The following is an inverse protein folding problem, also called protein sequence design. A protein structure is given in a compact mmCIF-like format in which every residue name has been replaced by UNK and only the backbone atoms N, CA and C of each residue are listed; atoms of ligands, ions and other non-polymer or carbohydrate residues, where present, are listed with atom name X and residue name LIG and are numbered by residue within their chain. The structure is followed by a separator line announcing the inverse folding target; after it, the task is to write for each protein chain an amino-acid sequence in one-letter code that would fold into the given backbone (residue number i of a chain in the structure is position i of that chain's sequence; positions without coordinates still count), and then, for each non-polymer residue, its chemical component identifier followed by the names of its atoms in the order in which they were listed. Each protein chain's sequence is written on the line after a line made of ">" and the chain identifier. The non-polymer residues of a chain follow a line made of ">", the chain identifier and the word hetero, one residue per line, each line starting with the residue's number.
data_IF_089478935506
#
_entry.id   IF_089478935506
#
_cell.length_a   1.000
_cell.length_b   1.000
_cell.length_c   1.000
_cell.angle_alpha   90.00
_cell.angle_beta   90.00
_cell.angle_gamma   90.00
#
_symmetry.space_group_name_H-M   'P 1'
#
loop_
_entity.id
_entity.type
_entity.pdbx_description
1 polymer ?
#
# COMPACT_ATOMS: atom_id res chain seq x y z
N UNK A 1 -4.25 -9.83 5.31
CA UNK A 1 -3.02 -9.73 4.59
C UNK A 1 -2.34 -8.90 6.23
N UNK A 2 -2.09 -7.91 5.90
CA UNK A 2 -1.54 -7.57 7.41
C UNK A 2 -0.75 -8.25 8.98
N UNK A 3 -2.04 -8.98 9.48
CA UNK A 3 -2.32 -9.86 10.25
C UNK A 3 -1.00 -10.98 10.17
N UNK A 4 -0.78 -11.51 8.81
CA UNK A 4 -0.26 -12.68 8.31
C UNK A 4 1.04 -12.20 8.11
N UNK A 5 1.17 -10.90 7.83
CA UNK A 5 2.41 -10.44 7.63
C UNK A 5 3.17 -10.37 8.82
N UNK A 6 2.51 -9.72 9.78
CA UNK A 6 3.21 -9.42 11.13
C UNK A 6 3.02 -11.06 11.86
N UNK A 7 2.86 -11.82 11.72
CA UNK A 7 3.40 -13.29 11.79
C UNK A 7 4.41 -14.00 11.13
N UNK A 8 4.74 -13.94 10.13
CA UNK A 8 5.74 -13.89 9.72
C UNK A 8 5.06 -14.87 8.22
N UNK A 9 4.06 -14.95 7.94
CA UNK A 9 3.17 -15.98 7.75
C UNK A 9 2.98 -15.23 5.71
N UNK A 10 3.56 -14.30 5.34
CA UNK A 10 3.63 -13.64 4.32
C UNK A 10 2.89 -14.29 3.29
N UNK A 11 3.70 -15.59 3.09
CA UNK A 11 3.42 -16.77 1.75
C UNK A 11 2.45 -17.19 1.98
N UNK A 12 1.59 -17.00 2.92
CA UNK A 12 0.29 -17.74 3.09
C UNK A 12 -0.74 -16.77 2.16
N UNK A 13 -0.60 -15.29 2.15
CA UNK A 13 -1.21 -14.44 1.05
C UNK A 13 -0.86 -14.23 -0.14
N UNK A 14 0.21 -14.98 -0.48
CA UNK A 14 0.46 -15.08 -1.92
C UNK A 14 -0.71 -16.11 -2.59
N UNK A 15 -1.50 -15.92 -4.26
CA UNK A 15 -2.43 -16.73 -4.67
C UNK A 15 -1.54 -17.17 -4.67
N UNK A 16 -1.71 -19.07 -4.90
CA UNK A 16 -1.18 -20.35 -5.05
C UNK A 16 -0.67 -20.75 -6.25
N UNK A 17 -1.85 -19.95 -7.66
CA UNK A 17 -1.29 -19.95 -9.01
C UNK A 17 0.43 -18.98 -9.18
N UNK A 18 0.49 -17.95 -8.39
CA UNK A 18 1.74 -17.11 -8.49
C UNK A 18 3.21 -18.39 -7.54
N UNK A 19 3.02 -19.13 -6.62
CA UNK A 19 3.61 -19.84 -6.11
C UNK A 19 4.71 -20.50 -7.26
N UNK A 20 5.13 -20.17 -7.68
CA UNK A 20 6.58 -20.79 -8.79
C UNK A 20 7.36 -20.77 -8.48
N UNK A 21 7.97 -21.68 -6.84
CA UNK A 21 8.54 -21.94 -6.11
C UNK A 21 9.58 -20.56 -5.45
N UNK A 22 11.05 -21.03 -4.25
CA UNK A 22 11.28 -20.11 -3.54
C UNK A 22 11.57 -18.38 -3.75
N UNK A 23 12.85 -18.57 -5.13
CA UNK A 23 12.85 -17.33 -5.78
C UNK A 23 11.30 -16.42 -6.37
N UNK A 24 10.47 -16.79 -6.48
CA UNK A 24 9.10 -16.36 -7.05
C UNK A 24 8.49 -15.80 -5.81
N UNK A 25 8.70 -16.29 -4.73
CA UNK A 25 8.07 -16.28 -3.31
C UNK A 25 8.03 -15.20 -2.66
N UNK A 26 10.23 -14.90 -2.25
CA UNK A 26 10.99 -13.65 -2.17
C UNK A 26 10.44 -12.73 -2.89
N UNK A 27 10.56 -12.51 -4.32
CA UNK A 27 9.94 -11.10 -4.75
C UNK A 27 8.43 -11.16 -4.18
N UNK A 28 7.72 -11.75 -4.25
CA UNK A 28 5.86 -11.89 -3.98
C UNK A 28 5.82 -10.74 -2.26
N UNK A 29 6.99 -11.86 -1.86
CA UNK A 29 7.06 -10.84 -0.24
C UNK A 29 7.52 -9.61 -0.57
N UNK A 30 8.69 -9.70 -0.86
CA UNK A 30 9.15 -8.33 -1.15
C UNK A 30 8.26 -7.13 -1.91
N UNK A 31 7.33 -7.85 -2.93
CA UNK A 31 6.21 -6.95 -3.76
C UNK A 31 5.43 -6.60 -2.10
N UNK A 32 4.89 -7.60 -1.33
CA UNK A 32 3.90 -7.31 -0.58
C UNK A 32 4.35 -6.41 0.86
N UNK A 33 5.72 -6.30 0.89
CA UNK A 33 6.31 -5.21 1.91
C UNK A 33 6.88 -3.64 1.22
N UNK A 34 6.77 -3.54 0.27
CA UNK A 34 6.72 -2.43 -0.95
C UNK A 34 5.40 -2.20 -0.72
N UNK A 35 4.36 -2.36 -1.17
CA UNK A 35 2.80 -2.39 -0.82
C UNK A 35 2.64 -1.81 0.25
N UNK A 36 2.81 -2.05 1.77
CA UNK A 36 2.85 -1.78 2.55
C UNK A 36 3.50 -0.78 2.83
N UNK A 37 4.43 -0.09 2.48
CA UNK A 37 5.07 1.26 2.47
C UNK A 37 4.20 1.95 1.62
N UNK A 38 3.30 1.62 0.43
CA UNK A 38 2.74 2.42 -0.32
C UNK A 38 1.79 3.46 0.20
N UNK A 39 0.82 2.21 0.68
CA UNK A 39 -0.23 2.56 1.47
C UNK A 39 -0.18 3.36 3.30
N UNK A 40 0.95 3.86 3.29
CA UNK A 40 1.28 3.99 5.00
C UNK A 40 0.35 5.51 5.52
N UNK A 41 -0.31 5.75 6.23
CA UNK A 41 -1.42 6.84 6.89
C UNK A 41 -0.70 8.14 6.54
N UNK A 42 0.42 8.54 6.64
CA UNK A 42 1.04 9.65 6.14
C UNK A 42 2.00 9.34 4.99
N UNK A 43 1.72 10.85 4.14
CA UNK A 43 2.04 10.74 2.82
C UNK A 43 3.47 11.07 3.07
N UNK A 44 4.06 11.80 3.99
CA UNK A 44 5.70 11.64 4.11
C UNK A 44 6.25 10.28 4.03
N UNK A 45 6.02 9.37 4.55
CA UNK A 45 6.41 7.95 5.02
C UNK A 45 6.34 7.03 3.36
N UNK A 46 5.53 7.58 2.23
CA UNK A 46 5.57 6.86 1.12
C UNK A 46 6.82 7.15 0.60
N UNK A 47 7.04 5.50 -0.21
CA UNK A 47 8.39 5.90 -0.49
C UNK A 47 7.69 7.16 -2.28
N UNK A 48 9.11 7.49 -3.19
CA UNK A 48 8.58 7.88 -4.25
C UNK A 48 8.91 7.08 -5.44
N UNK A 49 8.02 7.08 -6.32
CA UNK A 49 8.21 5.81 -7.05
C UNK A 49 9.43 5.86 -7.89
N UNK A 50 10.37 6.58 -7.83
CA UNK A 50 12.08 6.40 -8.17
C UNK A 50 12.23 5.24 -7.07
N UNK A 51 12.06 5.55 -6.21
CA UNK A 51 12.67 4.45 -4.72
C UNK A 51 11.98 3.27 -4.56
N UNK A 52 11.00 3.21 -5.31
CA UNK A 52 9.81 1.97 -5.38
C UNK A 52 10.67 1.05 -6.34
N UNK A 53 10.81 1.75 -7.96
CA UNK A 53 11.28 0.95 -9.00
C UNK A 53 13.12 0.37 -8.33
N UNK A 54 13.92 1.36 -7.60
CA UNK A 54 15.03 0.58 -7.49
C UNK A 54 14.77 -0.31 -6.14
N UNK A 55 13.78 -0.37 -4.98
CA UNK A 55 13.72 -1.12 -4.04
C UNK A 55 13.04 -2.44 -5.14
N UNK A 56 12.37 -2.67 -6.23
CA UNK A 56 11.83 -3.47 -6.69
C UNK A 56 13.19 -4.48 -7.74
N UNK A 57 13.84 -3.29 -8.69
CA UNK A 57 15.41 -3.42 -9.10
C UNK A 57 16.66 -4.11 -8.52
N UNK A 58 16.35 -4.00 -7.01
CA UNK A 58 17.73 -4.30 -6.62
C UNK A 58 16.91 -5.45 -4.96
N UNK A 59 17.66 -6.57 -5.41
CA UNK A 59 17.12 -7.39 -4.31
C UNK A 59 17.51 -7.50 -2.86
N UNK A 60 18.85 -6.82 -3.18
CA UNK A 60 20.28 -6.78 -1.89
C UNK A 60 19.50 -5.47 -1.27
N UNK A 61 18.67 -4.76 -1.82
CA UNK A 61 18.27 -3.30 -1.15
C UNK A 61 17.61 -3.85 0.16
N UNK A 62 17.93 -2.86 1.47
CA UNK A 62 17.25 -2.99 2.73
C UNK A 62 16.18 -2.47 2.52
N UNK A 63 14.81 -2.95 3.12
CA UNK A 63 13.57 -2.02 2.86
C UNK A 63 12.86 -1.26 4.68
N UNK A 64 12.98 -0.37 4.76
CA UNK A 64 12.42 -0.07 5.92
C UNK A 64 10.95 -0.75 6.26
N UNK A 65 11.02 -0.79 7.45
CA UNK A 65 10.13 -1.81 8.49
C UNK A 65 8.23 -0.97 8.05
N UNK A 66 7.03 -1.46 7.33
CA UNK A 66 6.20 -0.69 7.25
C UNK A 66 5.72 -0.86 8.69
N UNK A 67 4.95 0.59 9.21
CA UNK A 67 3.80 0.27 10.09
C UNK A 67 2.74 -0.23 9.56
N UNK A 68 1.26 -0.62 10.71
CA UNK A 68 0.35 -1.11 10.53
C UNK A 68 -0.67 -0.17 9.53
N UNK A 69 -0.68 -0.52 7.75
CA UNK A 69 -1.60 0.55 6.98
C UNK A 69 -2.75 1.15 8.04
N UNK A 70 -3.22 2.31 7.58
CA UNK A 70 -4.23 2.68 7.68
C UNK A 70 -5.35 1.38 7.08
N UNK A 71 -6.33 0.86 7.99
CA UNK A 71 -7.57 0.28 8.04
C UNK A 71 -8.33 0.97 7.32
N UNK A 72 -8.46 0.54 5.91
CA UNK A 72 -9.69 1.07 4.99
C UNK A 72 -10.77 -0.55 5.20
N UNK A 73 -11.26 -0.31 6.32
CA UNK A 73 -12.42 -1.10 6.64
C UNK A 73 -13.55 -0.44 5.86
N UNK A 74 -14.30 -1.84 5.47
CA UNK A 74 -15.45 -1.85 4.93
C UNK A 74 -16.66 -2.21 6.10
N UNK A 75 -16.18 -0.49 6.79
CA UNK A 75 -17.24 0.18 7.98
C UNK A 75 -17.26 1.38 7.75
N UNK A 76 -17.59 1.95 7.12
CA UNK A 76 -17.70 3.94 6.84
C UNK A 76 -19.49 4.04 7.04
N UNK A 77 -19.76 3.34 7.85
CA UNK A 77 -20.96 3.14 8.65
C UNK A 77 -20.17 4.03 10.28
N UNK A 78 -19.98 4.85 10.80
CA UNK A 78 -20.16 5.77 11.60
C UNK A 78 -18.67 5.91 12.20
N UNK A 79 -18.02 7.31 11.73
CA UNK A 79 -16.73 7.58 12.17
C UNK A 79 -17.59 9.34 11.23
N UNK A 80 -17.93 9.72 12.37
CA UNK A 80 -18.42 11.28 11.81
C UNK A 80 -17.03 12.00 11.76
N UNK A 81 -16.77 13.20 10.50
CA UNK A 81 -16.17 14.60 10.68
C UNK A 81 -14.69 14.19 10.52
N UNK A 82 -14.38 13.53 8.85
CA UNK A 82 -13.68 14.51 8.31
C UNK A 82 -13.50 14.11 6.91
N UNK A 83 -14.66 14.41 5.99
CA UNK A 83 -14.54 14.94 4.82
C UNK A 83 -14.16 15.77 4.44
N UNK A 84 -12.67 15.99 4.03
CA UNK A 84 -11.93 16.75 3.56
C UNK A 84 -12.59 17.38 2.56
N UNK A 85 -12.96 18.69 2.69
CA UNK A 85 -13.12 19.66 1.38
C UNK A 85 -12.26 19.47 0.43
N UNK A 86 -11.87 18.64 -0.91
CA UNK A 86 -11.21 19.01 -1.67
C UNK A 86 -11.75 18.74 -3.30
N UNK A 87 -13.59 18.65 -3.02
CA UNK A 87 -14.29 19.59 -3.95
C UNK A 87 -14.37 20.64 -4.25
N UNK A 88 -13.42 21.53 -4.98
CA UNK A 88 -14.15 23.08 -5.24
C UNK A 88 -15.08 22.88 -6.22
N UNK A 89 -16.29 23.53 -6.66
CA UNK A 89 -17.22 23.30 -7.60
C UNK A 89 -16.53 24.22 -8.58
N UNK A 90 -16.47 24.40 -9.73
CA UNK A 90 -16.28 24.76 -11.27
C UNK A 90 -17.73 25.57 -11.43
N UNK A 91 -17.48 26.79 -11.31
CA UNK A 91 -18.29 27.55 -11.71
C UNK A 91 -18.73 27.79 -13.60
N UNK A 92 -19.69 27.47 -13.22
CA UNK A 92 -20.03 27.39 -15.34
C UNK A 92 -20.44 29.30 -15.26
N UNK A 93 -19.39 30.10 -15.51
CA UNK A 93 -19.67 31.15 -15.96
C UNK A 93 -20.41 31.08 -17.08
N UNK A 94 -21.40 31.90 -17.07
CA UNK A 94 -22.89 32.13 -18.41
C UNK A 94 -22.69 32.76 -19.60
N UNK A 95 -23.88 32.15 -20.20
CA UNK A 95 -24.55 32.53 -21.63
C UNK A 95 -25.42 33.30 -21.30
N UNK A 96 -25.21 35.12 -22.16
CA UNK A 96 -26.40 35.81 -22.17
C UNK A 96 -25.94 35.36 -23.57
#
# INVERSE_FOLDING_TARGET
>A
AWSLWCEEKGTEFIDPFLKDGASTSDQMLRCLHIGFLCIQEHAATRPTMSRVVLMLGNVSFVLPLPTQPAVIGENAAESSVRRSSFIRPVASEGST
#
